data_IF_021472219704
#
_entry.id   IF_021472219704
#
_cell.length_a   1.000
_cell.length_b   1.000
_cell.length_c   1.000
_cell.angle_alpha   90.00
_cell.angle_beta   90.00
_cell.angle_gamma   90.00
#
_symmetry.space_group_name_H-M   'P 1'
#
loop_
_entity.id
_entity.type
_entity.pdbx_description
1 polymer ?
#
# COMPACT_ATOMS: atom_id res chain seq x y z
N UNK A 1 6.50 27.16 -12.20
CA UNK A 1 5.29 26.78 -12.67
C UNK A 1 5.32 25.30 -12.69
N UNK A 2 4.98 24.74 -11.56
CA UNK A 2 4.73 23.23 -12.02
C UNK A 2 4.04 22.14 -12.46
N UNK A 3 4.61 21.57 -13.74
CA UNK A 3 3.71 21.19 -15.16
C UNK A 3 3.74 19.47 -14.83
N UNK A 4 2.30 19.95 -14.08
CA UNK A 4 1.30 18.40 -13.62
C UNK A 4 1.25 17.14 -14.63
N UNK A 5 1.89 16.50 -15.27
CA UNK A 5 2.18 15.38 -16.12
C UNK A 5 1.77 14.23 -15.25
N UNK A 6 -0.19 14.08 -16.30
CA UNK A 6 -0.75 13.05 -16.17
C UNK A 6 0.24 11.45 -16.56
N UNK A 7 -0.11 10.42 -15.57
CA UNK A 7 0.74 9.05 -16.00
C UNK A 7 0.05 8.69 -16.89
N UNK A 8 0.24 7.55 -17.99
CA UNK A 8 0.13 7.01 -19.14
C UNK A 8 0.45 5.61 -18.86
N UNK A 9 -0.70 4.49 -19.53
CA UNK A 9 -0.17 3.33 -20.11
C UNK A 9 -0.77 3.14 -20.92
N UNK A 10 0.08 2.49 -22.33
CA UNK A 10 -0.04 2.35 -23.24
C UNK A 10 -0.82 3.47 -24.59
N UNK A 11 -0.53 4.58 -23.47
CA UNK A 11 -0.88 6.08 -24.39
C UNK A 11 -2.33 6.53 -23.72
N UNK A 12 -2.58 5.84 -23.00
CA UNK A 12 -3.95 5.99 -22.06
C UNK A 12 -3.95 6.93 -20.54
N UNK A 13 -4.54 8.03 -20.14
CA UNK A 13 -3.84 8.64 -18.56
C UNK A 13 -4.88 7.52 -17.92
N UNK A 14 -3.61 7.80 -17.01
CA UNK A 14 -3.93 6.53 -15.46
C UNK A 14 -4.30 7.81 -14.55
N UNK A 15 -5.73 7.67 -13.96
CA UNK A 15 -6.03 8.74 -13.14
C UNK A 15 -5.79 6.73 -11.37
N UNK A 16 -5.51 7.73 -10.38
CA UNK A 16 -5.59 7.27 -9.05
C UNK A 16 -6.79 7.69 -8.00
N UNK A 17 -7.71 7.03 -7.70
CA UNK A 17 -8.76 7.50 -6.82
C UNK A 17 -8.97 6.76 -5.74
N UNK A 18 -8.97 7.09 -4.57
CA UNK A 18 -9.50 6.57 -3.38
C UNK A 18 -10.77 6.52 -3.36
N UNK A 19 -11.39 5.05 -3.23
CA UNK A 19 -13.14 4.54 -2.94
C UNK A 19 -13.26 4.77 -1.58
N UNK A 20 -14.44 4.70 -1.41
CA UNK A 20 -15.08 4.70 -0.06
C UNK A 20 -16.04 3.29 -0.23
N UNK A 21 -16.15 2.54 0.43
CA UNK A 21 -16.68 1.18 0.61
C UNK A 21 -18.30 1.50 0.22
N UNK A 22 -18.94 1.18 -0.94
CA UNK A 22 -19.95 1.46 -1.53
C UNK A 22 -20.46 2.03 -2.17
N UNK A 23 -18.78 3.04 -2.76
CA UNK A 23 -19.38 4.30 -3.56
C UNK A 23 -19.72 3.29 -5.22
N UNK A 24 -20.90 3.73 -5.57
CA UNK A 24 -21.58 3.04 -7.16
C UNK A 24 -21.05 4.24 -8.46
N UNK A 25 -20.23 5.58 -8.32
CA UNK A 25 -20.17 6.51 -9.06
C UNK A 25 -18.69 7.41 -9.13
N UNK A 26 -17.94 7.67 -9.88
CA UNK A 26 -16.85 8.90 -9.79
C UNK A 26 -17.59 10.06 -10.65
N UNK A 27 -17.06 10.93 -10.50
CA UNK A 27 -17.24 12.28 -10.79
C UNK A 27 -16.64 13.24 -11.28
N UNK A 28 -15.20 13.36 -12.56
CA UNK A 28 -14.29 13.56 -13.12
C UNK A 28 -14.87 15.14 -13.28
N UNK A 29 -14.13 16.14 -12.69
CA UNK A 29 -14.58 17.73 -13.56
C UNK A 29 -13.35 17.90 -13.68
N UNK A 30 -12.79 18.45 -14.80
CA UNK A 30 -11.87 19.80 -15.28
C UNK A 30 -12.11 20.75 -14.86
N UNK A 31 -11.20 21.48 -13.57
CA UNK A 31 -11.88 22.65 -12.94
C UNK A 31 -10.29 23.97 -13.89
N UNK A 32 -10.81 25.07 -14.00
CA UNK A 32 -9.57 25.71 -14.65
C UNK A 32 -9.81 26.24 -16.21
N UNK A 33 -8.55 26.83 -16.88
CA UNK A 33 -8.36 26.58 -18.37
C UNK A 33 -7.66 25.37 -18.21
N UNK A 34 -7.91 24.54 -19.14
CA UNK A 34 -6.70 23.57 -19.52
C UNK A 34 -6.42 23.50 -21.10
N UNK A 35 -5.33 22.45 -21.76
CA UNK A 35 -4.85 22.81 -22.95
C UNK A 35 -4.84 21.26 -23.51
N UNK A 36 -5.38 20.78 -24.69
CA UNK A 36 -5.16 19.52 -25.05
C UNK A 36 -3.29 19.28 -26.04
N UNK A 37 -2.90 18.13 -25.66
CA UNK A 37 -1.82 18.06 -26.87
C UNK A 37 -1.68 16.75 -27.04
N UNK A 38 -1.41 16.41 -28.37
CA UNK A 38 -1.16 15.20 -28.99
C UNK A 38 -0.34 14.21 -28.02
N UNK A 39 -0.10 13.09 -28.83
CA UNK A 39 0.55 12.14 -27.94
C UNK A 39 2.35 12.49 -28.63
N UNK A 40 2.72 13.36 -29.11
CA UNK A 40 3.62 14.04 -29.47
C UNK A 40 4.15 15.48 -28.88
N UNK A 41 3.32 15.89 -27.93
CA UNK A 41 3.19 16.88 -27.13
C UNK A 41 2.86 18.38 -27.76
N UNK A 42 2.06 18.47 -29.18
CA UNK A 42 2.18 19.20 -30.11
C UNK A 42 0.63 19.78 -29.72
N UNK A 43 0.65 20.94 -29.09
CA UNK A 43 -0.78 21.66 -28.76
C UNK A 43 -1.95 21.75 -29.64
N UNK A 44 -3.32 20.76 -29.93
CA UNK A 44 -4.05 20.76 -30.57
C UNK A 44 -5.12 21.83 -30.22
N UNK A 45 -5.15 22.27 -29.20
CA UNK A 45 -5.87 22.88 -28.82
C UNK A 45 -5.26 23.79 -27.37
N UNK A 46 -5.68 25.06 -26.79
CA UNK A 46 -5.28 25.92 -25.82
C UNK A 46 -6.03 27.44 -25.00
N UNK A 47 -5.79 27.10 -23.94
CA UNK A 47 -7.07 27.72 -22.72
C UNK A 47 -8.43 27.22 -22.94
N UNK A 48 -9.02 26.33 -23.34
CA UNK A 48 -10.30 25.82 -22.87
C UNK A 48 -10.56 25.76 -21.84
N UNK A 49 -12.02 26.69 -21.48
CA UNK A 49 -12.99 26.36 -20.30
C UNK A 49 -13.76 25.29 -20.72
N UNK A 50 -13.83 24.48 -20.00
CA UNK A 50 -15.06 23.29 -19.86
C UNK A 50 -15.75 23.21 -18.75
N UNK A 51 -16.46 23.30 -18.79
CA UNK A 51 -17.70 22.82 -17.08
C UNK A 51 -18.36 20.96 -17.27
N UNK A 52 -17.75 20.56 -18.30
CA UNK A 52 -17.62 19.32 -18.49
C UNK A 52 -17.50 18.01 -17.43
N UNK A 53 -18.74 17.51 -16.76
CA UNK A 53 -19.06 16.49 -15.69
C UNK A 53 -18.82 15.13 -16.31
N UNK A 54 -17.70 14.43 -16.37
CA UNK A 54 -18.01 12.92 -16.55
C UNK A 54 -18.43 11.96 -15.32
N UNK A 55 -19.01 11.22 -15.36
CA UNK A 55 -19.43 10.46 -14.37
C UNK A 55 -19.41 9.29 -15.09
N UNK A 56 -18.51 8.09 -13.90
CA UNK A 56 -18.48 6.80 -14.68
C UNK A 56 -18.80 5.75 -13.55
N UNK A 57 -19.50 5.40 -13.81
CA UNK A 57 -20.43 3.77 -13.16
C UNK A 57 -18.92 2.91 -12.75
N UNK A 58 -18.91 2.61 -11.53
CA UNK A 58 -18.05 1.51 -11.25
C UNK A 58 -18.21 0.45 -11.59
N UNK A 59 -18.30 -0.53 -12.19
CA UNK A 59 -18.74 -1.80 -12.81
C UNK A 59 -18.11 -2.46 -12.18
N UNK A 60 -17.18 -3.05 -11.67
CA UNK A 60 -16.85 -3.84 -10.26
C UNK A 60 -16.07 -3.18 -9.66
N UNK A 61 -16.03 -3.41 -7.84
CA UNK A 61 -14.69 -2.46 -7.36
C UNK A 61 -13.86 -4.42 -6.43
N UNK A 62 -13.29 -4.86 -6.96
CA UNK A 62 -12.21 -5.55 -6.53
C UNK A 62 -11.57 -5.26 -4.83
N UNK A 63 -12.20 -5.40 -3.69
CA UNK A 63 -11.44 -5.22 -2.52
C UNK A 63 -9.81 -6.09 -3.15
N UNK A 64 -8.63 -5.40 -2.31
CA UNK A 64 -7.52 -5.85 -2.64
C UNK A 64 -7.25 -7.05 -1.67
N UNK A 65 -6.55 -8.00 -2.24
CA UNK A 65 -6.57 -9.44 -1.31
C UNK A 65 -5.98 -8.99 -0.15
N UNK A 66 -6.68 -9.77 0.97
CA UNK A 66 -6.70 -9.29 2.47
C UNK A 66 -5.96 -10.77 2.39
N UNK A 67 -4.51 -10.51 3.48
CA UNK A 67 -3.50 -11.62 3.86
C UNK A 67 -3.41 -11.55 5.21
N UNK A 68 -3.24 -12.55 6.02
CA UNK A 68 -3.37 -12.38 7.10
C UNK A 68 -1.72 -12.94 7.72
N UNK A 69 -1.21 -12.65 8.64
CA UNK A 69 0.01 -13.05 9.30
C UNK A 69 0.00 -12.90 10.91
N UNK A 70 0.81 -13.91 11.28
CA UNK A 70 1.15 -13.76 13.02
C UNK A 70 2.12 -13.09 13.37
N UNK A 71 1.90 -11.62 14.00
CA UNK A 71 3.28 -11.01 14.63
C UNK A 71 3.88 -12.00 16.10
N UNK A 72 5.03 -11.98 15.79
CA UNK A 72 5.32 -12.81 17.09
C UNK A 72 5.77 -11.84 18.27
N UNK A 73 7.17 -10.61 17.39
CA UNK A 73 7.39 -9.69 18.37
C UNK A 73 7.57 -8.42 17.05
N UNK A 74 7.69 -7.47 17.95
CA UNK A 74 7.99 -5.93 17.13
C UNK A 74 8.99 -5.35 18.31
N UNK A 75 9.47 -4.73 17.55
CA UNK A 75 10.71 -3.92 18.24
C UNK A 75 11.56 -2.55 17.62
N UNK A 76 12.05 -1.90 18.08
CA UNK A 76 12.58 -0.25 16.89
C UNK A 76 14.34 -1.08 17.25
N UNK A 77 14.53 -1.75 18.13
CA UNK A 77 16.20 -2.21 17.99
C UNK A 77 15.89 -3.61 17.38
N UNK A 78 16.93 -2.94 16.22
CA UNK A 78 17.41 -4.25 15.32
C UNK A 78 17.90 -5.60 16.03
N UNK A 79 19.00 -5.58 17.25
CA UNK A 79 19.68 -6.31 17.95
C UNK A 79 18.83 -6.87 18.71
N UNK A 80 17.90 -6.57 19.22
CA UNK A 80 16.77 -7.59 19.86
C UNK A 80 15.57 -8.26 19.28
N UNK A 81 15.63 -7.77 17.98
CA UNK A 81 14.27 -8.57 17.23
C UNK A 81 15.63 -9.56 16.42
N UNK A 82 16.72 -9.19 16.16
CA UNK A 82 17.62 -10.48 15.51
C UNK A 82 17.79 -12.21 15.91
N UNK A 83 17.87 -11.50 17.75
CA UNK A 83 18.30 -12.39 18.61
C UNK A 83 16.69 -13.46 18.91
N UNK A 84 15.76 -12.80 19.33
CA UNK A 84 14.07 -13.34 19.04
C UNK A 84 14.12 -14.33 17.69
N UNK A 85 14.00 -13.83 16.60
CA UNK A 85 14.62 -14.23 15.34
C UNK A 85 15.08 -15.55 15.46
N UNK A 86 16.14 -15.39 15.68
CA UNK A 86 16.98 -16.71 15.76
C UNK A 86 15.93 -18.32 16.21
N UNK A 87 14.89 -17.21 17.61
CA UNK A 87 14.22 -18.45 18.22
C UNK A 87 13.45 -18.78 17.52
N UNK A 88 12.53 -18.06 16.78
CA UNK A 88 10.98 -18.25 15.97
C UNK A 88 12.01 -18.78 15.10
N UNK A 89 12.97 -18.41 14.19
CA UNK A 89 13.45 -19.72 13.18
C UNK A 89 13.49 -20.89 13.37
N UNK A 90 13.55 -21.36 14.71
CA UNK A 90 13.84 -22.78 15.48
C UNK A 90 12.26 -23.41 15.73
N UNK A 91 11.69 -22.67 15.65
CA UNK A 91 9.82 -23.12 15.93
C UNK A 91 9.03 -23.07 14.79
N UNK A 92 9.41 -22.40 13.97
CA UNK A 92 9.10 -22.08 12.72
C UNK A 92 10.13 -21.63 11.39
N UNK A 93 10.40 -22.10 10.30
CA UNK A 93 11.33 -21.81 9.25
C UNK A 93 11.16 -20.84 8.10
N UNK A 94 9.81 -20.84 8.77
CA UNK A 94 9.30 -19.58 7.90
C UNK A 94 8.93 -18.28 8.51
N UNK A 95 9.47 -18.23 9.69
CA UNK A 95 9.53 -16.72 10.36
C UNK A 95 10.63 -15.78 9.26
N UNK A 96 9.88 -14.74 9.70
CA UNK A 96 10.84 -13.87 8.53
C UNK A 96 10.53 -12.39 9.48
N UNK A 97 11.75 -11.27 9.02
CA UNK A 97 11.76 -9.82 9.54
C UNK A 97 10.99 -9.07 8.39
N UNK A 98 10.52 -8.29 8.86
CA UNK A 98 9.58 -7.11 8.57
C UNK A 98 10.05 -6.38 8.63
N UNK A 99 10.18 -5.22 7.97
CA UNK A 99 10.86 -3.75 8.29
C UNK A 99 9.36 -2.69 7.50
N UNK A 100 9.15 -1.80 8.96
CA UNK A 100 8.31 -1.19 8.75
C UNK A 100 8.45 0.20 9.07
N UNK A 101 8.13 1.18 8.50
CA UNK A 101 8.85 2.79 8.50
C UNK A 101 10.00 2.77 7.75
N UNK A 102 10.23 4.10 8.29
CA UNK A 102 11.71 4.46 7.21
C UNK A 102 12.54 5.89 8.06
N UNK A 103 13.58 6.02 7.47
CA UNK A 103 13.72 7.52 7.43
C UNK A 103 13.18 8.42 7.17
N UNK A 104 12.66 9.62 7.42
CA UNK A 104 11.72 10.56 7.10
C UNK A 104 13.14 11.68 6.90
N UNK A 105 12.62 12.17 5.95
CA UNK A 105 13.97 13.30 5.29
C UNK A 105 12.41 14.60 5.49
N UNK A 106 13.07 16.00 5.50
CA UNK A 106 12.43 17.59 5.53
C UNK A 106 13.73 18.20 4.74
N UNK A 107 13.55 18.49 3.23
CA UNK A 107 14.33 19.19 2.35
C UNK A 107 16.29 18.69 2.13
N UNK A 108 16.13 17.21 2.15
CA UNK A 108 17.38 16.16 2.27
C UNK A 108 18.01 16.57 3.55
N UNK A 109 17.29 16.96 4.70
CA UNK A 109 17.73 16.47 6.02
C UNK A 109 17.18 15.41 6.85
N UNK A 110 17.69 14.39 7.19
CA UNK A 110 16.89 13.51 8.14
C UNK A 110 15.81 14.18 9.37
N UNK A 111 14.74 13.75 9.95
CA UNK A 111 13.88 14.71 10.49
C UNK A 111 13.39 13.76 11.50
N UNK A 112 13.76 12.56 11.53
CA UNK A 112 12.94 11.22 12.09
C UNK A 112 13.18 10.10 11.32
N UNK A 113 13.13 8.49 12.49
CA UNK A 113 13.81 7.28 12.09
C UNK A 113 12.74 7.07 12.66
N UNK A 114 11.66 5.97 11.88
CA UNK A 114 10.61 5.53 12.71
C UNK A 114 10.64 4.13 11.95
N UNK A 115 11.71 3.55 11.70
CA UNK A 115 11.85 2.16 11.28
C UNK A 115 11.30 1.22 12.09
N UNK A 116 10.41 0.51 11.88
CA UNK A 116 9.91 -0.48 13.28
C UNK A 116 10.40 -2.30 12.64
N UNK A 117 10.73 -3.43 13.20
CA UNK A 117 11.45 -4.32 12.57
C UNK A 117 10.04 -5.50 13.20
N UNK A 118 9.19 -6.25 12.53
CA UNK A 118 8.36 -7.58 13.10
C UNK A 118 9.01 -8.53 12.64
N UNK A 119 8.77 -9.72 13.75
CA UNK A 119 9.15 -11.02 13.70
C UNK A 119 7.54 -11.46 13.14
N UNK A 120 7.31 -11.92 11.77
CA UNK A 120 6.16 -12.34 11.06
C UNK A 120 6.21 -14.11 10.32
N UNK A 121 4.97 -14.43 10.95
CA UNK A 121 4.89 -15.80 10.22
C UNK A 121 3.98 -16.14 9.87
N UNK A 122 3.81 -17.14 8.37
CA UNK A 122 2.91 -17.15 7.52
C UNK A 122 2.35 -16.65 6.34
N UNK A 123 1.36 -16.63 5.53
CA UNK A 123 0.44 -16.23 5.00
C UNK A 123 -0.84 -16.94 4.77
N UNK A 124 -1.95 -16.71 5.69
CA UNK A 124 -3.17 -17.29 6.18
C UNK A 124 -4.64 -16.62 5.52
N UNK A 125 -5.10 -17.48 4.28
CA UNK A 125 -6.68 -16.68 4.13
C UNK A 125 -7.45 -16.20 4.98
N UNK A 126 -7.29 -16.41 6.61
CA UNK A 126 -8.50 -16.12 7.67
C UNK A 126 -7.60 -15.81 8.36
N UNK A 127 -8.31 -14.66 9.16
CA UNK A 127 -7.97 -14.56 11.12
C UNK A 127 -7.67 -15.78 11.69
N UNK A 128 -8.64 -16.55 11.35
CA UNK A 128 -9.67 -17.59 12.18
C UNK A 128 -7.77 -18.60 11.98
N UNK A 129 -7.51 -18.96 10.65
CA UNK A 129 -6.47 -19.74 9.97
C UNK A 129 -5.34 -19.26 10.71
N UNK A 130 -5.24 -17.67 10.77
CA UNK A 130 -3.60 -17.37 11.67
C UNK A 130 -3.90 -18.07 13.28
N UNK A 131 -4.91 -17.68 13.84
CA UNK A 131 -5.24 -17.99 15.67
C UNK A 131 -4.92 -19.16 15.59
N UNK A 132 -5.23 -20.23 15.10
CA UNK A 132 -4.77 -21.68 15.76
C UNK A 132 -3.84 -22.05 15.47
N UNK A 133 -2.58 -21.57 14.88
CA UNK A 133 -1.28 -21.46 15.09
C UNK A 133 -0.27 -20.85 16.31
N UNK A 134 -1.31 -20.08 16.98
CA UNK A 134 -0.28 -19.47 18.38
C UNK A 134 0.07 -20.09 19.15
N UNK A 135 -0.58 -21.63 19.59
CA UNK A 135 0.02 -22.41 20.40
C UNK A 135 1.15 -22.97 20.48
N UNK A 136 1.55 -23.35 18.99
CA UNK A 136 2.91 -23.34 18.39
C UNK A 136 3.83 -22.53 18.94
N UNK A 137 3.95 -21.27 19.19
CA UNK A 137 4.79 -19.91 19.05
C UNK A 137 4.68 -20.06 20.90
N UNK A 138 4.11 -20.08 21.52
CA UNK A 138 3.23 -20.00 23.48
C UNK A 138 4.24 -21.02 24.01
N UNK A 139 4.75 -20.54 25.56
CA UNK A 139 4.69 -19.15 25.84
C UNK A 139 6.05 -18.61 25.48
N UNK A 140 6.49 -18.94 24.40
CA UNK A 140 7.61 -18.33 23.93
C UNK A 140 7.40 -16.71 23.72
N UNK A 141 6.65 -16.40 22.85
CA UNK A 141 6.02 -15.19 22.11
C UNK A 141 4.62 -15.30 22.54
N UNK A 142 4.12 -13.92 22.45
CA UNK A 142 2.74 -13.75 22.66
C UNK A 142 2.35 -13.02 20.86
N UNK A 143 1.52 -13.76 20.63
CA UNK A 143 1.63 -13.37 19.10
C UNK A 143 0.49 -13.29 18.90
N UNK A 144 -0.09 -11.88 17.84
CA UNK A 144 -1.06 -11.54 17.27
C UNK A 144 -1.40 -11.48 15.94
N UNK A 145 -2.88 -11.25 15.59
CA UNK A 145 -2.64 -11.36 13.93
C UNK A 145 -2.78 -10.30 13.60
N UNK A 146 -1.91 -10.01 12.51
CA UNK A 146 -2.11 -8.65 11.61
C UNK A 146 -2.46 -8.84 9.88
N UNK A 147 -3.36 -8.32 9.88
CA UNK A 147 -4.01 -8.05 7.97
C UNK A 147 -3.88 -6.77 7.12
N UNK A 148 -2.88 -7.39 6.20
CA UNK A 148 -2.49 -6.59 5.40
C UNK A 148 -3.45 -6.57 3.90
N UNK A 149 -3.78 -5.92 3.24
CA UNK A 149 -4.65 -5.36 2.09
C UNK A 149 -3.60 -5.32 0.85
N UNK A 150 -3.17 -6.25 0.42
CA UNK A 150 -2.30 -6.69 -0.94
C UNK A 150 -3.12 -6.25 -2.41
N UNK A 151 -3.27 -4.58 -2.42
CA UNK A 151 -3.07 -3.97 -3.81
C UNK A 151 -2.26 -4.94 -4.66
N UNK A 152 -3.55 -5.23 -5.82
CA UNK A 152 -2.91 -5.66 -6.75
C UNK A 152 -1.58 -5.02 -7.80
N UNK A 153 -0.57 -5.68 -7.97
CA UNK A 153 0.43 -5.22 -8.64
C UNK A 153 -0.21 -3.76 -9.80
N UNK A 154 0.60 -2.41 -9.99
CA UNK A 154 0.15 -1.46 -10.82
C UNK A 154 0.20 -1.98 -12.23
N UNK A 155 -0.11 -2.21 -13.33
CA UNK A 155 -0.35 -1.51 -14.80
C UNK A 155 -0.18 -0.28 -14.65
#
# INVERSE_FOLDING_TARGET
>A
MSKYQLKHLNGEPIFRIGLFTGQEYIDFRVMGKFSLQDGNGNEVAKKISSDLKWRVKIKESKAGKEHYFLVLYESFDKKSVDDKFKIAKKIDPSAEIRTLGGENYLLNRKISDNTKYIISVGDFPSEMAARKTFKRFQPTFIPYVEKEIIRAPQG
#
